data_IF_184481929561
#
_entry.id   IF_184481929561
#
_cell.length_a   1.000
_cell.length_b   1.000
_cell.length_c   1.000
_cell.angle_alpha   90.00
_cell.angle_beta   90.00
_cell.angle_gamma   90.00
#
_symmetry.space_group_name_H-M   'P 1'
#
loop_
_entity.id
_entity.type
_entity.pdbx_description
1 polymer ?
#
# COMPACT_ATOMS: atom_id res chain seq x y z
N UNK A 1 0.21 -18.19 -15.01
CA UNK A 1 0.34 -16.92 -14.48
C UNK A 1 1.27 -16.71 -13.49
N UNK A 2 2.09 -15.38 -14.10
CA UNK A 2 2.89 -14.49 -13.49
C UNK A 2 3.01 -14.10 -12.43
N UNK A 3 2.88 -14.89 -11.14
CA UNK A 3 2.78 -14.52 -10.06
C UNK A 3 3.92 -13.40 -9.35
N UNK A 4 3.64 -11.82 -9.45
CA UNK A 4 4.14 -10.83 -9.51
C UNK A 4 4.23 -10.86 -7.79
N UNK A 5 5.07 -11.52 -7.23
CA UNK A 5 5.90 -11.49 -5.99
C UNK A 5 6.65 -10.58 -5.46
N UNK A 6 6.72 -9.68 -4.48
CA UNK A 6 8.20 -8.75 -3.94
C UNK A 6 8.69 -9.00 -3.08
N UNK A 7 9.73 -9.10 -2.65
CA UNK A 7 9.97 -9.27 -1.00
C UNK A 7 10.29 -7.77 -0.57
N UNK A 8 9.35 -7.55 0.53
CA UNK A 8 9.39 -6.30 1.41
C UNK A 8 10.25 -6.83 2.65
N UNK A 9 10.67 -5.41 3.27
CA UNK A 9 11.24 -5.69 5.06
C UNK A 9 9.79 -4.98 5.83
N UNK A 10 9.61 -5.57 6.90
CA UNK A 10 8.87 -4.99 7.53
C UNK A 10 9.36 -4.25 8.69
N UNK A 11 8.31 -3.21 9.66
CA UNK A 11 9.02 -2.26 10.47
C UNK A 11 9.35 -2.88 11.42
N UNK A 12 9.59 -4.00 12.08
CA UNK A 12 10.58 -5.34 12.48
C UNK A 12 11.57 -5.58 12.16
N UNK A 13 11.98 -5.35 10.91
CA UNK A 13 13.54 -5.99 10.33
C UNK A 13 13.47 -7.10 9.41
N UNK A 14 11.94 -8.11 9.25
CA UNK A 14 11.67 -9.17 8.82
C UNK A 14 11.41 -8.92 7.46
N UNK A 15 11.67 -10.17 7.13
CA UNK A 15 11.04 -10.06 5.61
C UNK A 15 10.06 -10.76 4.85
N UNK A 16 8.87 -10.18 4.42
CA UNK A 16 7.79 -10.58 3.57
C UNK A 16 7.98 -10.75 2.23
N UNK A 17 6.95 -11.54 2.16
CA UNK A 17 6.51 -11.83 0.44
C UNK A 17 5.22 -11.39 0.06
N UNK A 18 5.46 -10.20 -0.71
CA UNK A 18 4.10 -9.37 -1.28
C UNK A 18 3.56 -10.09 -2.55
N UNK A 19 2.50 -10.62 -3.08
CA UNK A 19 1.72 -10.71 -3.97
C UNK A 19 1.28 -9.15 -4.36
N UNK A 20 1.69 -8.73 -5.99
CA UNK A 20 1.37 -7.66 -5.92
C UNK A 20 0.87 -7.72 -7.37
N UNK A 21 -0.17 -9.02 -8.05
CA UNK A 21 -0.62 -9.47 -8.91
C UNK A 21 -1.90 -9.19 -8.28
N UNK A 22 -2.43 -9.05 -7.29
CA UNK A 22 -3.89 -9.09 -7.48
C UNK A 22 -4.87 -8.02 -7.38
N UNK A 23 -5.58 -7.75 -8.05
CA UNK A 23 -6.15 -6.39 -8.53
C UNK A 23 -7.40 -6.12 -7.65
N UNK A 24 -7.26 -4.97 -6.93
CA UNK A 24 -8.67 -5.13 -5.69
C UNK A 24 -8.58 -5.77 -4.36
N UNK A 25 -7.66 -5.85 -4.23
CA UNK A 25 -7.81 -6.32 -2.54
C UNK A 25 -8.45 -5.79 -1.70
N UNK A 26 -9.74 -6.13 -1.33
CA UNK A 26 -10.39 -4.68 -0.29
C UNK A 26 -10.92 -3.28 -0.75
N UNK A 27 -10.41 -3.82 -1.77
CA UNK A 27 -10.96 -1.99 -2.76
C UNK A 27 -9.60 -1.40 -2.89
N UNK A 28 -8.86 -1.85 -2.69
CA UNK A 28 -6.99 -1.32 -2.80
C UNK A 28 -6.00 -2.29 -4.03
N UNK A 29 -5.40 -1.37 -4.34
CA UNK A 29 -4.14 -2.11 -5.10
C UNK A 29 -3.01 -1.59 -4.85
N UNK A 30 -1.36 -2.23 -5.07
CA UNK A 30 -0.30 -2.57 -5.04
C UNK A 30 -0.19 -0.97 -5.79
N UNK A 31 0.50 -0.31 -5.12
CA UNK A 31 1.07 1.13 -5.93
C UNK A 31 0.11 2.08 -5.68
N UNK A 32 -0.83 1.90 -5.00
CA UNK A 32 -1.78 3.29 -4.69
C UNK A 32 -1.33 3.77 -3.06
N UNK A 33 -1.59 5.28 -3.49
CA UNK A 33 -1.38 6.12 -2.18
C UNK A 33 -2.51 5.97 -1.38
N UNK A 34 -2.70 6.34 0.10
CA UNK A 34 -3.81 6.34 0.60
C UNK A 34 -3.25 7.38 1.67
N UNK A 35 -4.06 8.52 1.92
CA UNK A 35 -4.16 10.01 3.09
C UNK A 35 -4.94 9.16 4.27
N UNK A 36 -4.24 9.74 5.34
CA UNK A 36 -4.99 9.20 6.62
C UNK A 36 -5.34 10.48 7.58
N UNK A 37 -6.22 10.68 7.24
CA UNK A 37 -7.45 11.82 8.12
C UNK A 37 -7.84 11.65 9.85
N UNK A 38 -7.96 10.80 10.71
CA UNK A 38 -8.42 10.14 11.35
C UNK A 38 -7.23 9.71 12.24
N UNK A 39 -6.30 9.24 11.62
CA UNK A 39 -5.35 8.86 12.41
C UNK A 39 -4.25 9.20 13.33
N UNK A 40 -3.55 8.84 14.24
CA UNK A 40 -1.97 9.07 14.77
C UNK A 40 -0.92 9.50 13.46
N UNK A 41 -1.46 9.17 12.31
CA UNK A 41 -0.76 9.30 10.85
C UNK A 41 -1.33 10.16 10.15
N UNK A 42 -2.35 11.28 10.65
CA UNK A 42 -2.46 12.44 9.97
C UNK A 42 -1.64 13.64 9.41
N UNK A 43 -1.90 13.89 8.26
CA UNK A 43 -0.38 14.37 7.55
C UNK A 43 0.23 13.47 6.53
N UNK A 44 0.21 12.21 7.12
CA UNK A 44 1.40 11.78 6.26
C UNK A 44 0.10 10.50 5.29
N UNK A 45 1.14 9.89 4.47
CA UNK A 45 0.64 8.79 3.32
C UNK A 45 0.82 7.45 3.80
N UNK A 46 0.15 6.16 2.93
CA UNK A 46 0.01 5.39 3.30
C UNK A 46 0.73 4.55 1.68
N UNK A 47 1.64 4.23 1.29
CA UNK A 47 1.89 3.28 -0.23
C UNK A 47 1.19 1.97 -0.33
N UNK A 48 0.41 1.39 -0.62
CA UNK A 48 0.08 -0.04 -0.79
C UNK A 48 0.93 -0.90 -1.58
N UNK A 49 1.74 -2.18 -1.27
CA UNK A 49 3.12 -2.61 -1.21
C UNK A 49 1.93 -3.54 -1.67
N UNK A 50 0.99 -4.58 -1.07
CA UNK A 50 0.63 -5.82 -1.64
C UNK A 50 0.01 -6.67 -0.55
N UNK A 51 -0.32 -8.03 -0.81
CA UNK A 51 -0.98 -8.72 0.18
C UNK A 51 0.15 -9.94 0.49
N UNK A 52 -0.28 -10.35 2.06
CA UNK A 52 0.34 -11.46 2.58
C UNK A 52 -0.85 -12.00 3.42
N UNK A 53 -0.83 -13.43 3.87
CA UNK A 53 -2.18 -14.21 4.36
C UNK A 53 -2.95 -13.39 4.66
N UNK A 54 -3.51 -12.63 4.00
CA UNK A 54 -4.84 -11.90 3.70
C UNK A 54 -4.33 -10.55 4.44
N UNK A 55 -3.22 -10.49 4.97
CA UNK A 55 -3.40 -8.80 5.13
C UNK A 55 -3.04 -7.56 4.19
N UNK A 56 -3.22 -6.80 4.17
CA UNK A 56 -2.47 -5.19 3.51
C UNK A 56 -1.60 -5.29 4.13
N UNK A 57 -0.64 -5.12 2.92
CA UNK A 57 0.98 -4.14 3.64
C UNK A 57 1.09 -2.95 3.15
N UNK A 58 1.75 -2.05 3.81
CA UNK A 58 1.73 -0.90 3.06
C UNK A 58 3.15 -0.17 4.20
N UNK A 59 3.44 0.69 2.98
CA UNK A 59 4.94 2.00 4.07
C UNK A 59 3.79 2.83 4.46
N UNK A 60 4.44 3.28 5.18
CA UNK A 60 4.06 4.63 5.75
C UNK A 60 5.03 5.83 5.10
N UNK A 61 4.51 6.65 4.68
CA UNK A 61 5.66 7.87 4.07
C UNK A 61 5.13 9.06 4.46
N UNK A 62 6.02 10.38 4.44
CA UNK A 62 5.98 11.67 4.96
C UNK A 62 4.79 12.78 4.09
N UNK A 63 4.51 12.09 2.89
CA UNK A 63 3.79 12.76 1.60
C UNK A 63 3.68 11.91 0.33
N UNK A 64 2.67 12.58 -0.19
CA UNK A 64 2.73 11.90 -1.81
C UNK A 64 4.27 11.74 -2.77
N UNK A 65 4.80 12.86 -3.03
CA UNK A 65 5.82 12.83 -3.73
C UNK A 65 7.04 11.64 -2.95
N UNK A 66 7.17 11.52 -1.98
CA UNK A 66 7.92 10.48 -1.04
C UNK A 66 7.09 9.14 -1.40
N UNK A 67 5.71 9.02 -1.38
CA UNK A 67 5.39 7.83 -1.57
C UNK A 67 5.24 7.80 -3.28
N UNK A 68 5.49 8.12 -4.50
CA UNK A 68 5.62 8.15 -5.69
C UNK A 68 6.75 8.09 -6.28
N UNK A 69 8.06 7.96 -5.32
CA UNK A 69 9.72 7.81 -5.75
C UNK A 69 9.76 6.69 -5.69
N UNK A 70 10.41 5.92 -6.38
CA UNK A 70 11.27 4.64 -6.66
C UNK A 70 11.38 3.94 -5.09
N UNK A 71 12.42 5.10 -4.22
CA UNK A 71 12.93 4.80 -2.99
C UNK A 71 11.98 4.06 -1.90
N UNK A 72 10.57 4.72 -2.39
CA UNK A 72 9.61 4.20 -1.82
C UNK A 72 9.08 2.69 -1.55
N UNK A 73 9.41 2.34 -2.50
CA UNK A 73 9.27 0.35 -3.18
C UNK A 73 9.95 -0.23 -1.51
N UNK A 74 11.23 0.35 -1.29
CA UNK A 74 12.30 0.00 -0.28
C UNK A 74 11.75 0.27 1.09
N UNK A 75 10.67 1.13 1.12
CA UNK A 75 10.16 1.55 2.55
C UNK A 75 9.56 0.21 3.51
N UNK A 76 10.16 0.31 4.60
CA UNK A 76 9.38 -0.41 5.32
C UNK A 76 8.37 -0.25 5.41
N UNK A 77 7.09 -2.07 5.74
CA UNK A 77 6.07 -2.35 5.42
C UNK A 77 5.90 -2.23 7.21
N UNK A 78 4.62 -2.09 7.20
CA UNK A 78 3.45 -2.60 8.28
C UNK A 78 2.35 -3.34 7.44
N UNK A 79 1.55 -4.09 8.63
CA UNK A 79 0.49 -4.91 7.81
C UNK A 79 -0.90 -3.93 8.55
N UNK A 80 -1.57 -4.51 8.23
CA UNK A 80 -3.46 -3.90 8.62
C UNK A 80 -4.42 -5.19 8.11
N UNK A 81 -5.29 -5.90 8.99
CA UNK A 81 -6.17 -6.61 8.74
C UNK A 81 -7.50 -5.91 8.49
N UNK A 82 -8.03 -6.18 7.29
CA UNK A 82 -9.26 -5.12 6.87
C UNK A 82 -10.20 -6.69 6.57
N UNK A 83 -11.82 -6.54 6.76
CA UNK A 83 -12.83 -6.65 5.84
C UNK A 83 -13.45 -6.16 4.48
N UNK A 84 -13.30 -5.27 4.93
CA UNK A 84 -13.60 -4.22 3.07
C UNK A 84 -12.90 -3.33 3.43
N UNK A 85 -12.70 -2.53 2.28
CA UNK A 85 -12.08 -1.48 2.15
C UNK A 85 -12.95 0.14 3.10
N UNK A 86 -14.22 -0.13 3.37
CA UNK A 86 -14.94 0.59 3.90
C UNK A 86 -14.72 0.74 5.42
N UNK A 87 -14.61 -0.39 6.29
CA UNK A 87 -13.78 -0.33 7.16
C UNK A 87 -12.73 0.42 7.55
N UNK A 88 -11.59 0.67 6.79
CA UNK A 88 -10.15 1.02 6.91
C UNK A 88 -10.60 2.92 6.49
N UNK A 89 -11.77 3.50 5.81
CA UNK A 89 -12.32 4.74 5.82
C UNK A 89 -12.99 4.80 6.85
N UNK A 90 -13.21 4.26 7.19
CA UNK A 90 -14.58 4.50 8.72
C UNK A 90 -13.80 4.90 10.27
N UNK A 91 -12.55 3.65 10.04
CA UNK A 91 -11.76 3.30 11.33
C UNK A 91 -10.51 4.45 11.28
N UNK A 92 -9.93 4.59 10.19
CA UNK A 92 -8.61 4.99 9.88
C UNK A 92 -8.79 6.64 9.00
N UNK A 93 -9.92 7.13 8.48
CA UNK A 93 -9.82 7.70 7.51
C UNK A 93 -9.14 7.52 6.55
N UNK A 94 -8.72 6.34 6.08
CA UNK A 94 -8.01 6.09 4.52
C UNK A 94 -8.77 6.51 3.61
N UNK A 95 -8.08 7.94 2.40
CA UNK A 95 -8.51 8.37 1.51
C UNK A 95 -7.57 7.90 0.59
N UNK A 96 -8.38 7.25 -0.89
CA UNK A 96 -7.63 7.50 -2.03
C UNK A 96 -7.06 8.16 -2.78
N UNK A 97 -5.74 8.79 -2.88
CA UNK A 97 -5.14 9.62 -3.58
C UNK A 97 -5.06 9.37 -5.37
N UNK A 98 -5.25 10.23 -5.69
CA UNK A 98 -5.74 10.19 -7.77
C UNK A 98 -4.15 9.76 -8.09
N UNK A 99 -2.48 10.06 -7.11
CA UNK A 99 -1.71 9.65 -7.63
C UNK A 99 -1.46 7.85 -7.35
N UNK A 100 -0.90 7.13 -8.20
CA UNK A 100 -0.10 6.24 -7.73
C UNK A 100 1.25 6.54 -7.66
N UNK A 101 2.50 5.45 -6.95
CA UNK A 101 3.15 5.06 -7.32
C UNK A 101 4.09 4.17 -8.70
N UNK A 102 4.32 5.32 -9.35
CA UNK A 102 4.40 4.57 -10.97
C UNK A 102 5.35 3.78 -11.62
N UNK A 103 6.40 3.51 -10.16
CA UNK A 103 7.38 2.13 -10.04
C UNK A 103 6.99 0.68 -9.74
N UNK A 104 5.62 0.98 -8.70
CA UNK A 104 4.82 -0.41 -8.02
C UNK A 104 4.70 -0.97 -9.57
N UNK A 105 4.80 -2.39 -9.22
CA UNK A 105 4.28 -2.95 -10.05
C UNK A 105 2.90 -3.47 -10.41
N UNK A 106 2.07 -2.30 -10.90
CA UNK A 106 0.85 -2.31 -11.46
C UNK A 106 0.81 -0.64 -12.39
N UNK A 107 1.32 -0.91 -13.46
CA UNK A 107 1.22 0.28 -14.51
C UNK A 107 -0.45 -0.07 -14.85
N UNK A 108 -1.53 0.42 -14.54
CA UNK A 108 -2.62 0.81 -15.13
C UNK A 108 -2.51 0.65 -16.58
N UNK A 109 -2.63 -0.81 -17.00
CA UNK A 109 -3.19 -0.47 -18.56
C UNK A 109 -4.16 0.05 -19.23
N UNK A 110 -3.27 1.25 -19.85
CA UNK A 110 -4.24 2.25 -20.72
C UNK A 110 -5.00 1.48 -21.14
N UNK A 111 -6.30 1.83 -20.67
CA UNK A 111 -7.44 2.08 -21.84
C UNK A 111 -7.87 2.99 -22.88
#
# INVERSE_FOLDING_TARGET
MDEMCVTATTISGETVVLDTSAPNMYGFHPGQIVHFTKSLRNGKVALIRGVSDGLIWFAVLPDVTSAASEEALQAPVSTVSCRVKEELIRQYGWMVDETCNPYAACSPASI
#
